data_IF_040579195527
#
_entry.id   IF_040579195527
#
_cell.length_a   1.000
_cell.length_b   1.000
_cell.length_c   1.000
_cell.angle_alpha   90.00
_cell.angle_beta   90.00
_cell.angle_gamma   90.00
#
_symmetry.space_group_name_H-M   'P 1'
#
loop_
_entity.id
_entity.type
_entity.pdbx_description
1 polymer ?
#
# COMPACT_ATOMS: atom_id res chain seq x y z
N UNK A 1 1.80 -12.06 7.50
CA UNK A 1 2.88 -11.61 6.83
C UNK A 1 2.69 -10.52 6.40
N UNK A 2 3.37 -9.15 6.51
CA UNK A 2 3.47 -8.16 6.00
C UNK A 2 4.71 -7.81 5.08
N UNK A 3 4.48 -8.92 4.02
CA UNK A 3 6.31 -8.37 3.01
C UNK A 3 6.32 -7.65 2.49
N UNK A 4 5.39 -6.63 2.17
CA UNK A 4 5.66 -4.93 1.01
C UNK A 4 6.70 -4.06 1.67
N UNK A 5 6.51 -4.08 2.87
CA UNK A 5 7.65 -3.28 3.73
C UNK A 5 8.71 -3.90 3.20
N UNK A 6 8.97 -4.93 2.77
CA UNK A 6 10.28 -5.45 3.06
C UNK A 6 10.69 -5.35 1.70
N UNK A 7 10.18 -5.28 0.30
CA UNK A 7 10.47 -5.58 -0.82
C UNK A 7 11.42 -3.93 -0.97
N UNK A 8 12.14 -4.18 -2.16
CA UNK A 8 13.56 -3.60 -2.21
C UNK A 8 12.92 -1.73 -2.42
N UNK A 9 11.68 -1.50 -3.26
CA UNK A 9 11.66 -0.20 -3.32
C UNK A 9 11.16 0.54 -2.34
N UNK A 10 10.94 -0.31 -1.34
CA UNK A 10 9.99 -0.17 -0.04
C UNK A 10 11.16 0.01 1.12
N UNK A 11 11.97 -0.34 1.22
CA UNK A 11 13.07 -0.38 2.35
C UNK A 11 14.03 0.38 1.64
N UNK A 12 14.72 0.99 0.33
CA UNK A 12 15.23 2.21 0.12
C UNK A 12 14.42 3.71 -0.49
N UNK A 13 13.03 3.23 -0.24
CA UNK A 13 12.14 4.70 -0.02
C UNK A 13 12.36 4.77 1.94
N UNK A 14 11.99 3.80 2.36
CA UNK A 14 12.13 4.36 3.94
C UNK A 14 13.51 4.68 4.37
N UNK A 15 14.61 4.45 3.66
CA UNK A 15 16.13 4.85 4.17
C UNK A 15 16.29 6.54 3.24
N UNK A 16 15.54 6.99 2.59
CA UNK A 16 15.51 7.69 2.05
C UNK A 16 14.67 9.31 2.85
N UNK A 17 13.92 8.65 2.88
CA UNK A 17 12.48 9.58 4.31
C UNK A 17 13.60 9.52 5.26
N UNK A 18 14.18 8.65 6.11
CA UNK A 18 14.98 8.58 7.22
C UNK A 18 16.08 9.60 6.85
N UNK A 19 16.42 9.76 6.04
CA UNK A 19 18.11 10.28 5.90
C UNK A 19 17.40 11.69 5.37
N UNK A 20 16.15 12.03 5.49
CA UNK A 20 15.35 13.72 5.06
C UNK A 20 15.88 13.93 3.65
N UNK A 21 15.35 13.09 3.07
CA UNK A 21 15.82 13.46 1.21
C UNK A 21 14.55 14.22 0.45
N UNK A 22 13.63 13.58 1.25
CA UNK A 22 11.96 14.39 1.24
C UNK A 22 11.55 15.46 1.81
N UNK A 23 12.28 15.75 3.10
CA UNK A 23 12.01 16.88 4.01
C UNK A 23 10.88 16.38 5.02
N UNK A 24 9.94 16.99 5.20
CA UNK A 24 8.43 16.34 5.65
C UNK A 24 7.58 15.87 5.12
N UNK A 25 6.99 14.84 4.82
CA UNK A 25 5.97 14.21 4.66
C UNK A 25 4.72 14.77 4.32
N UNK A 26 4.07 15.25 3.35
CA UNK A 26 2.98 15.98 3.25
C UNK A 26 1.71 15.26 2.40
N UNK A 27 2.18 14.27 1.64
CA UNK A 27 1.32 13.61 0.90
C UNK A 27 1.89 12.11 0.49
N UNK A 28 0.54 11.32 0.54
CA UNK A 28 0.80 9.99 0.16
C UNK A 28 -0.25 9.44 -0.67
N UNK A 29 -0.24 9.58 -2.10
CA UNK A 29 -1.32 9.22 -2.73
C UNK A 29 -0.97 8.00 -3.48
N UNK A 30 -2.16 6.95 -3.46
CA UNK A 30 -1.84 5.22 -3.62
C UNK A 30 -3.04 5.28 -4.62
N UNK A 31 -3.06 4.59 -6.23
CA UNK A 31 -3.51 4.91 -7.63
C UNK A 31 -2.89 3.65 -8.33
N UNK A 32 -4.29 2.35 -7.77
CA UNK A 32 -4.85 1.29 -8.97
C UNK A 32 -5.53 1.51 -9.62
N UNK A 33 -5.44 0.61 -10.68
CA UNK A 33 -6.15 0.55 -11.76
C UNK A 33 -5.75 -0.94 -12.50
N UNK A 34 -6.44 -1.91 -11.81
CA UNK A 34 -5.81 -3.24 -12.55
C UNK A 34 -6.77 -3.83 -12.96
N UNK A 35 -6.52 -5.16 -13.47
CA UNK A 35 -7.26 -6.63 -13.53
C UNK A 35 -6.18 -7.79 -12.77
N UNK A 36 -7.13 -7.72 -11.39
CA UNK A 36 -6.55 -8.66 -10.94
C UNK A 36 -7.11 -10.14 -10.86
N UNK A 37 -6.38 -11.70 -11.44
CA UNK A 37 -6.95 -13.02 -12.04
C UNK A 37 -7.51 -13.44 -10.84
N UNK A 38 -8.64 -12.98 -10.10
CA UNK A 38 -9.38 -13.87 -8.82
C UNK A 38 -9.09 -15.09 -9.02
N UNK A 39 -9.36 -15.84 -10.26
CA UNK A 39 -9.49 -17.14 -10.32
C UNK A 39 -8.43 -18.06 -9.58
N UNK A 40 -6.79 -17.49 -9.76
CA UNK A 40 -5.92 -18.08 -9.31
C UNK A 40 -6.05 -18.19 -7.54
N UNK A 41 -7.18 -17.45 -6.71
CA UNK A 41 -7.48 -17.89 -5.49
C UNK A 41 -9.02 -18.44 -5.27
N UNK A 42 -8.91 -19.65 -5.66
CA UNK A 42 -10.25 -19.81 -5.53
C UNK A 42 -10.92 -20.11 -3.88
N UNK A 43 -10.34 -20.11 -2.79
CA UNK A 43 -10.62 -19.74 -1.54
C UNK A 43 -11.02 -18.02 -1.64
N UNK A 44 -10.91 -17.22 -2.05
CA UNK A 44 -11.04 -15.29 -1.96
C UNK A 44 -12.14 -15.43 -2.97
N UNK A 45 -12.70 -16.26 -3.64
CA UNK A 45 -14.08 -16.64 -4.04
C UNK A 45 -15.49 -16.62 -2.89
N UNK A 46 -15.46 -17.01 -1.90
CA UNK A 46 -15.91 -17.42 -0.83
C UNK A 46 -16.10 -16.72 0.08
N UNK A 47 -14.45 -15.97 0.44
CA UNK A 47 -14.31 -15.24 1.37
C UNK A 47 -15.49 -14.13 1.90
N UNK A 48 -15.86 -13.58 3.24
CA UNK A 48 -16.51 -12.57 3.56
C UNK A 48 -16.29 -10.81 3.44
N UNK A 49 -14.84 -11.15 3.18
CA UNK A 49 -13.95 -10.14 2.90
C UNK A 49 -12.39 -10.17 1.92
N UNK A 50 -12.24 -9.25 1.43
CA UNK A 50 -11.59 -9.53 0.03
C UNK A 50 -10.29 -8.42 -0.10
N UNK A 51 -11.14 -7.58 -0.64
CA UNK A 51 -9.76 -6.02 -1.19
C UNK A 51 -9.28 -5.34 -0.27
N UNK A 52 -9.45 -5.13 0.85
CA UNK A 52 -8.94 -4.47 2.62
C UNK A 52 -8.16 -5.46 2.63
N UNK A 53 -8.73 -6.40 3.27
CA UNK A 53 -7.97 -7.50 4.31
C UNK A 53 -6.94 -8.36 3.43
N UNK A 54 -6.75 -8.43 2.19
CA UNK A 54 -6.26 -9.92 1.37
C UNK A 54 -5.20 -8.75 0.49
N UNK A 55 -5.65 -7.82 0.51
CA UNK A 55 -4.54 -7.17 -0.89
C UNK A 55 -4.03 -5.24 -0.13
N UNK A 56 -4.82 -4.57 0.13
CA UNK A 56 -4.82 -3.57 0.59
C UNK A 56 -4.16 -3.54 2.35
N UNK A 57 -4.53 -4.36 2.69
CA UNK A 57 -3.64 -4.80 4.38
C UNK A 57 -1.89 -4.38 4.22
N UNK A 58 -1.44 -5.00 2.98
CA UNK A 58 0.26 -4.61 2.51
C UNK A 58 0.24 -3.03 2.56
N UNK A 59 -0.70 -1.85 1.94
CA UNK A 59 -0.40 -1.18 1.75
C UNK A 59 -0.67 0.08 2.73
N UNK A 60 -2.20 -0.52 3.76
CA UNK A 60 -2.11 0.15 5.03
C UNK A 60 -0.98 0.25 5.66
N UNK A 61 -0.47 -1.57 6.02
CA UNK A 61 1.09 -1.58 6.87
C UNK A 61 2.30 -0.51 6.63
N UNK A 62 2.11 -0.27 4.90
CA UNK A 62 3.56 0.54 4.37
C UNK A 62 3.06 1.33 4.97
N UNK A 63 2.28 1.87 4.47
CA UNK A 63 1.46 3.53 5.19
C UNK A 63 2.08 3.85 6.21
N UNK A 64 1.68 3.02 7.55
CA UNK A 64 1.79 3.29 8.53
C UNK A 64 3.55 2.90 9.48
N UNK A 65 4.33 2.25 8.20
CA UNK A 65 5.61 2.34 8.59
C UNK A 65 6.37 3.36 8.25
N UNK A 66 5.61 4.19 6.79
CA UNK A 66 6.26 5.54 6.63
C UNK A 66 5.42 6.70 7.41
N UNK A 67 4.36 6.60 7.89
CA UNK A 67 4.01 7.57 8.38
C UNK A 67 3.15 7.43 9.76
N UNK A 68 3.65 6.88 10.56
CA UNK A 68 3.03 6.24 11.90
C UNK A 68 1.44 5.71 11.48
N UNK A 69 0.92 5.80 13.09
CA UNK A 69 -0.70 5.33 13.29
C UNK A 69 -1.45 6.64 12.65
N UNK A 70 -1.94 6.14 11.47
CA UNK A 70 -3.43 7.45 11.52
C UNK A 70 -4.47 7.54 12.43
N UNK A 71 -4.74 8.42 12.61
CA UNK A 71 -5.90 8.81 13.71
C UNK A 71 -7.28 8.10 13.51
N UNK A 72 -7.52 7.73 12.16
CA UNK A 72 -8.59 7.35 11.37
C UNK A 72 -9.08 6.96 10.19
N UNK A 73 -9.85 6.53 9.61
CA UNK A 73 -10.13 6.34 8.06
C UNK A 73 -11.35 6.32 7.72
N UNK A 74 -11.62 7.50 6.33
CA UNK A 74 -12.75 7.53 5.43
C UNK A 74 -12.58 5.84 4.46
N UNK A 75 -13.48 4.88 4.44
CA UNK A 75 -13.42 4.26 3.45
C UNK A 75 -14.63 3.98 2.56
N UNK A 76 -14.90 2.91 1.69
CA UNK A 76 -15.58 2.52 1.19
C UNK A 76 -15.18 1.80 0.48
N UNK A 77 -15.78 0.21 0.46
CA UNK A 77 -15.49 -0.59 -0.55
C UNK A 77 -16.28 -1.63 -0.78
N UNK A 78 -16.47 -1.79 -2.17
CA UNK A 78 -17.33 -2.54 -3.14
C UNK A 78 -17.17 -3.47 -3.63
N UNK A 79 -17.90 -4.57 -3.85
CA UNK A 79 -18.09 -5.63 -5.15
C UNK A 79 -18.28 -5.02 -6.19
N UNK A 80 -17.86 -6.01 -7.64
CA UNK A 80 -18.46 -6.05 -8.58
C UNK A 80 -19.43 -6.79 -9.41
N UNK A 81 -20.25 -6.37 -10.08
CA UNK A 81 -21.99 -7.03 -10.40
C UNK A 81 -21.03 -8.45 -11.59
N UNK A 82 -20.22 -8.14 -11.88
CA UNK A 82 -19.92 -9.07 -12.95
C UNK A 82 -19.10 -10.32 -12.29
N UNK A 83 -18.64 -10.40 -10.39
CA UNK A 83 -18.36 -11.86 -10.17
C UNK A 83 -18.60 -11.98 -8.65
N UNK A 84 -18.35 -13.03 -8.04
CA UNK A 84 -18.76 -13.01 -6.86
C UNK A 84 -17.33 -12.93 -5.84
N UNK A 85 -16.45 -12.23 -5.70
CA UNK A 85 -15.53 -11.56 -4.97
C UNK A 85 -16.15 -10.79 -3.98
N UNK A 86 -16.38 -10.37 -2.75
CA UNK A 86 -16.91 -9.56 -1.45
C UNK A 86 -17.03 -8.40 -2.09
N UNK A 87 -15.38 -7.55 -2.31
CA UNK A 87 -15.19 -6.46 -2.56
C UNK A 87 -13.97 -6.50 -3.29
N UNK A 88 -13.84 -5.80 -4.35
CA UNK A 88 -13.05 -5.51 -5.22
C UNK A 88 -11.91 -4.04 -5.68
N UNK A 89 -12.90 -2.87 -5.19
CA UNK A 89 -12.81 -1.71 -5.42
C UNK A 89 -12.96 -1.03 -4.14
N UNK A 90 -12.07 -0.03 -3.84
CA UNK A 90 -11.70 0.75 -2.79
C UNK A 90 -11.25 1.92 -2.75
N UNK A 91 -12.54 2.71 -1.64
CA UNK A 91 -11.51 4.19 -1.88
C UNK A 91 -11.41 4.62 -0.49
N UNK A 92 -10.30 5.24 -0.06
CA UNK A 92 -9.94 4.86 1.40
C UNK A 92 -9.45 6.44 1.52
N UNK A 93 -9.04 7.42 2.95
CA UNK A 93 -8.37 8.69 3.57
C UNK A 93 -7.84 7.92 4.91
N UNK A 94 -6.74 7.90 4.66
CA UNK A 94 -6.05 7.63 6.59
C UNK A 94 -5.97 9.33 6.78
N UNK A 95 -6.19 9.35 8.14
CA UNK A 95 -6.61 10.85 8.36
C UNK A 95 -5.14 10.53 9.55
N UNK A 96 -4.32 11.67 9.07
CA UNK A 96 -3.39 12.09 9.81
C UNK A 96 -3.53 13.80 10.66
N UNK A 97 -4.58 14.02 10.96
CA UNK A 97 -4.97 15.35 11.28
C UNK A 97 -4.79 16.66 9.88
N UNK A 98 -4.10 17.61 10.31
CA UNK A 98 -3.97 18.68 9.21
C UNK A 98 -2.66 18.88 8.29
N UNK A 99 -1.99 18.21 8.29
CA UNK A 99 -0.59 17.34 8.00
C UNK A 99 -0.07 17.35 6.47
N UNK A 100 -1.30 16.40 6.90
CA UNK A 100 -0.62 15.09 5.49
C UNK A 100 -1.51 14.27 5.06
N UNK A 101 -2.00 14.57 3.71
CA UNK A 101 -3.24 13.96 3.29
C UNK A 101 -2.78 12.17 2.72
N UNK A 102 -3.48 11.47 2.92
CA UNK A 102 -2.91 10.24 2.80
C UNK A 102 -4.61 9.64 1.95
N UNK A 103 -4.53 9.28 0.70
CA UNK A 103 -5.34 8.73 0.28
C UNK A 103 -4.95 7.14 -0.68
N UNK A 104 -6.04 6.26 -0.72
CA UNK A 104 -5.94 5.35 -1.92
C UNK A 104 -7.35 5.55 -2.47
N UNK A 105 -7.10 5.06 -3.91
CA UNK A 105 -7.73 5.01 -4.55
C UNK A 105 -7.55 3.24 -5.87
N UNK A 106 -8.52 2.52 -5.46
CA UNK A 106 -8.03 0.74 -6.33
C UNK A 106 -8.56 0.52 -6.79
N UNK A 107 -9.01 0.14 -7.57
CA UNK A 107 -9.97 -0.97 -8.89
C UNK A 107 -9.03 -1.93 -9.41
N UNK A 108 -9.42 -2.85 -8.85
CA UNK A 108 -8.67 -4.65 -9.63
C UNK A 108 -9.82 -4.53 -10.91
N UNK A 109 -10.95 -4.25 -11.29
CA UNK A 109 -11.70 -4.49 -12.13
C UNK A 109 -11.35 -3.92 -13.42
N UNK A 110 -9.98 -3.20 -13.61
CA UNK A 110 -10.04 -2.64 -15.14
C UNK A 110 -9.20 -3.14 -16.04
N UNK A 111 -10.50 -4.31 -16.42
CA UNK A 111 -9.74 -5.60 -17.65
C UNK A 111 -9.77 -5.21 -18.88
N UNK A 112 -9.97 -3.88 -18.88
CA UNK A 112 -9.60 -3.26 -20.50
C UNK A 112 -8.08 -3.42 -21.20
N UNK A 113 -7.49 -4.28 -21.17
CA UNK A 113 -6.39 -4.57 -21.45
C UNK A 113 -5.24 -3.83 -20.95
N UNK A 114 -3.80 -4.01 -20.63
CA UNK A 114 -2.74 -3.77 -20.05
C UNK A 114 -2.68 -1.85 -20.00
N UNK A 115 -3.06 -0.93 -21.39
CA UNK A 115 -2.67 0.29 -21.15
C UNK A 115 -3.83 0.65 -20.58
N UNK A 116 -3.32 1.53 -19.87
CA UNK A 116 -3.98 2.78 -18.50
C UNK A 116 -4.27 1.90 -17.44
N UNK A 117 -3.73 0.71 -17.47
CA UNK A 117 -3.49 -0.07 -16.04
C UNK A 117 -2.49 0.67 -14.92
N UNK A 118 -2.60 0.87 -14.27
CA UNK A 118 -1.88 1.10 -13.27
C UNK A 118 -1.79 0.56 -11.60
N UNK A 119 -0.87 0.86 -11.24
CA UNK A 119 -0.29 0.46 -9.74
C UNK A 119 0.82 0.99 -9.04
N UNK A 120 0.67 2.41 -8.69
CA UNK A 120 1.84 3.60 -8.28
C UNK A 120 1.57 4.39 -7.09
N UNK A 121 2.40 4.89 -6.38
CA UNK A 121 2.64 5.56 -5.10
C UNK A 121 2.77 6.82 -5.65
N UNK A 122 2.66 7.98 -5.07
CA UNK A 122 3.18 9.00 -5.25
C UNK A 122 3.52 9.65 -3.90
N UNK A 123 4.99 10.02 -3.39
CA UNK A 123 4.73 10.90 -2.13
C UNK A 123 5.56 11.54 -2.67
N UNK A 124 4.77 13.10 -1.83
CA UNK A 124 5.40 14.38 -1.91
C UNK A 124 5.59 14.69 -0.20
N UNK A 125 7.13 15.34 -0.07
CA UNK A 125 7.50 16.14 0.98
C UNK A 125 7.47 17.54 0.66
N UNK A 126 7.97 18.14 1.56
CA UNK A 126 8.36 19.76 1.95
C UNK A 126 9.33 19.87 0.79
N UNK A 127 10.56 19.07 0.76
CA UNK A 127 11.65 19.50 0.24
C UNK A 127 11.65 18.53 -1.52
N UNK A 128 11.35 17.10 -0.92
CA UNK A 128 11.66 16.61 -2.50
C UNK A 128 10.53 15.31 -2.35
N UNK A 129 10.33 14.48 -3.34
CA UNK A 129 9.42 13.23 -3.92
C UNK A 129 10.00 11.96 -4.29
N UNK A 130 8.97 11.25 -4.01
CA UNK A 130 8.96 9.39 -4.56
C UNK A 130 7.86 9.10 -5.50
N UNK A 131 8.28 8.65 -6.66
CA UNK A 131 7.18 7.83 -7.20
C UNK A 131 7.77 6.69 -7.32
N UNK A 132 6.77 5.43 -7.32
CA UNK A 132 6.96 3.72 -7.63
C UNK A 132 5.84 3.56 -8.21
N UNK A 133 6.17 2.43 -8.95
CA UNK A 133 5.32 1.44 -9.50
C UNK A 133 5.45 0.04 -8.82
N UNK A 134 4.32 -0.43 -9.05
CA UNK A 134 4.17 -1.55 -8.08
C UNK A 134 4.11 -2.58 -9.53
N UNK A 135 5.09 -3.46 -10.01
CA UNK A 135 4.89 -3.71 -11.24
C UNK A 135 4.61 -5.09 -11.18
N UNK A 136 4.78 -5.87 -10.27
CA UNK A 136 4.03 -7.15 -10.18
C UNK A 136 2.63 -7.42 -10.26
N UNK A 137 1.78 -6.30 -9.84
CA UNK A 137 0.49 -6.14 -9.48
C UNK A 137 0.26 -6.03 -11.22
N UNK A 138 0.75 -5.72 -12.22
CA UNK A 138 0.32 -5.27 -13.38
C UNK A 138 -0.14 -6.37 -14.54
N UNK A 139 1.10 -7.03 -14.19
CA UNK A 139 1.41 -8.61 -15.08
C UNK A 139 1.13 -9.78 -14.06
N UNK A 140 0.66 -9.92 -12.95
CA UNK A 140 0.47 -11.38 -12.50
C UNK A 140 0.48 -12.56 -12.99
N UNK A 141 1.23 -13.70 -13.01
CA UNK A 141 2.52 -13.92 -11.72
C UNK A 141 3.62 -13.41 -12.33
N UNK A 142 4.00 -13.29 -13.88
CA UNK A 142 4.96 -12.48 -14.45
C UNK A 142 5.60 -11.01 -13.87
N UNK A 143 4.42 -10.20 -13.96
CA UNK A 143 5.01 -9.34 -13.37
C UNK A 143 5.81 -8.19 -14.35
N UNK A 144 5.35 -7.12 -13.86
CA UNK A 144 6.74 -6.36 -14.57
C UNK A 144 7.13 -5.73 -13.57
N UNK A 145 8.66 -4.85 -13.88
CA UNK A 145 9.94 -4.50 -13.37
C UNK A 145 9.25 -3.16 -12.42
N UNK A 146 9.00 -3.77 -10.62
CA UNK A 146 9.27 -2.30 -9.93
C UNK A 146 10.06 -1.20 -9.77
N UNK A 147 9.51 0.02 -10.21
CA UNK A 147 9.88 1.23 -9.97
C UNK A 147 9.72 2.11 -8.95
N UNK A 148 11.41 2.80 -8.65
CA UNK A 148 11.08 3.84 -7.95
C UNK A 148 11.86 4.72 -8.45
N UNK A 149 11.42 6.28 -7.97
CA UNK A 149 12.13 7.40 -8.36
C UNK A 149 12.00 8.53 -7.51
N UNK A 150 13.02 8.91 -7.15
CA UNK A 150 12.83 10.29 -5.99
C UNK A 150 13.56 11.10 -6.96
N UNK A 151 12.69 12.31 -6.51
CA UNK A 151 13.27 13.71 -6.14
C UNK A 151 14.05 14.04 -4.68
N UNK A 152 14.99 14.42 -4.85
CA UNK A 152 15.75 14.39 -3.73
C UNK A 152 15.76 16.23 -3.26
N UNK A 153 15.88 16.31 -1.96
CA UNK A 153 16.00 17.59 -1.36
C UNK A 153 17.34 18.56 -1.83
N UNK A 154 17.11 19.68 -2.58
CA UNK A 154 18.29 20.44 -3.70
C UNK A 154 18.58 19.01 -5.02
N UNK A 155 18.20 18.61 -5.14
CA UNK A 155 18.06 17.86 -6.42
C UNK A 155 17.69 18.74 -7.33
N UNK A 156 18.15 18.78 -8.59
CA UNK A 156 17.83 19.03 -10.11
C UNK A 156 16.57 18.37 -10.78
N UNK A 157 16.46 17.21 -10.45
CA UNK A 157 15.43 15.94 -11.08
C UNK A 157 15.30 14.47 -10.65
N UNK A 158 14.54 14.12 -11.07
CA UNK A 158 14.20 12.47 -10.53
C UNK A 158 15.43 11.33 -11.34
N UNK A 159 15.95 11.14 -9.90
CA UNK A 159 16.49 10.05 -9.96
C UNK A 159 16.22 8.77 -10.12
N UNK A 160 16.06 7.44 -10.74
CA UNK A 160 15.91 6.56 -10.78
C UNK A 160 16.92 5.60 -9.84
N UNK A 161 16.14 5.00 -9.01
CA UNK A 161 16.83 4.45 -7.75
C UNK A 161 17.01 2.85 -8.63
N UNK A 162 18.37 2.29 -8.67
CA UNK A 162 18.34 0.78 -9.20
C UNK A 162 18.01 -0.33 -8.58
N UNK A 163 17.05 -1.06 -8.50
CA UNK A 163 16.85 -2.33 -7.62
C UNK A 163 17.01 -3.82 -8.06
N UNK A 164 16.95 -4.25 -7.03
CA UNK A 164 17.76 -5.73 -7.33
C UNK A 164 16.60 -6.72 -6.46
N UNK A 165 15.42 -6.95 -7.29
CA UNK A 165 14.66 -8.39 -7.03
C UNK A 165 13.25 -7.51 -6.89
N UNK A 166 12.45 -7.80 -6.51
CA UNK A 166 11.01 -8.16 -6.46
C UNK A 166 9.79 -8.06 -5.49
N UNK A 167 8.70 -7.69 -5.08
CA UNK A 167 8.14 -7.66 -4.05
C UNK A 167 7.74 -9.41 -4.04
N UNK A 168 7.43 -10.04 -4.47
CA UNK A 168 7.29 -11.63 -4.62
C UNK A 168 8.12 -12.25 -5.40
N UNK A 169 9.41 -13.17 -5.18
CA UNK A 169 9.16 -13.94 -3.72
C UNK A 169 9.88 -13.03 -2.49
N UNK A 170 10.99 -12.05 -3.20
CA UNK A 170 12.33 -11.67 -2.39
C UNK A 170 11.78 -11.11 -1.19
N UNK A 171 11.07 -10.21 -1.02
CA UNK A 171 10.42 -9.49 0.17
C UNK A 171 9.99 -10.61 1.37
N UNK A 172 9.95 -12.35 0.60
CA UNK A 172 9.55 -12.98 2.16
C UNK A 172 11.31 -13.43 2.58
N UNK A 173 11.83 -13.33 1.90
CA UNK A 173 13.66 -13.50 1.63
C UNK A 173 13.88 -12.57 3.27
N UNK A 174 13.76 -11.22 3.13
CA UNK A 174 14.00 -10.69 3.83
C UNK A 174 13.10 -10.54 4.86
N UNK A 175 12.10 -10.31 5.27
CA UNK A 175 11.04 -11.25 6.71
C UNK A 175 11.85 -12.49 7.58
N UNK A 176 11.86 -13.42 6.21
CA UNK A 176 12.73 -14.42 7.22
C UNK A 176 14.02 -14.47 7.40
N UNK A 177 14.90 -13.46 6.71
CA UNK A 177 16.08 -13.35 7.43
C UNK A 177 16.32 -12.38 8.76
N UNK A 178 15.20 -11.41 8.91
CA UNK A 178 14.67 -10.20 9.83
C UNK A 178 13.97 -11.05 10.95
N UNK A 179 14.12 -12.43 11.14
CA UNK A 179 13.26 -13.44 11.88
C UNK A 179 14.36 -13.80 12.58
N UNK A 180 15.11 -14.79 11.49
CA UNK A 180 16.21 -15.51 12.17
C UNK A 180 17.18 -15.05 12.45
N UNK A 181 18.07 -13.79 12.63
CA UNK A 181 18.80 -12.70 12.96
C UNK A 181 18.44 -12.29 14.55
N UNK A 182 16.99 -11.69 14.52
CA UNK A 182 16.64 -11.09 15.94
C UNK A 182 16.29 -12.56 16.84
N UNK A 183 16.01 -14.50 16.08
CA UNK A 183 16.34 -15.05 17.25
C UNK A 183 17.42 -15.46 17.51
N UNK A 184 18.93 -15.54 16.74
CA UNK A 184 19.36 -15.58 16.76
C UNK A 184 20.80 -14.48 17.82
N UNK A 185 19.84 -13.42 18.13
CA UNK A 185 20.54 -12.14 18.90
C UNK A 185 21.50 -10.98 17.86
N UNK A 186 21.33 -11.70 16.48
CA UNK A 186 22.31 -10.59 16.03
C UNK A 186 21.30 -9.58 15.38
N UNK A 187 20.09 -9.35 15.39
CA UNK A 187 19.57 -7.75 15.64
C UNK A 187 18.58 -7.84 16.86
N UNK A 188 18.85 -6.68 17.53
CA UNK A 188 18.31 -6.18 18.48
C UNK A 188 16.44 -5.80 18.45
N UNK A 189 16.22 -5.58 17.04
CA UNK A 189 14.82 -5.64 16.55
C UNK A 189 14.14 -6.27 15.37
N UNK A 190 12.89 -6.89 16.05
CA UNK A 190 11.72 -7.96 14.80
C UNK A 190 11.22 -7.00 14.08
N UNK A 191 11.19 -6.70 13.04
CA UNK A 191 10.73 -5.53 12.22
C UNK A 191 9.08 -6.18 11.96
N UNK A 192 8.13 -5.47 12.42
CA UNK A 192 6.68 -5.90 12.55
C UNK A 192 6.55 -7.00 13.52
N UNK A 193 7.09 -6.75 14.78
CA UNK A 193 6.39 -7.75 15.40
C UNK A 193 5.06 -7.65 15.79
N UNK A 194 4.42 -9.13 16.25
CA UNK A 194 3.24 -9.24 16.37
C UNK A 194 2.07 -8.13 16.86
N UNK A 195 2.67 -7.31 17.79
CA UNK A 195 2.06 -6.04 18.51
C UNK A 195 1.88 -5.11 17.42
N UNK A 196 2.80 -5.17 16.78
CA UNK A 196 3.07 -4.01 15.35
C UNK A 196 1.92 -4.22 14.47
N UNK A 197 1.74 -5.57 14.05
CA UNK A 197 0.80 -6.40 13.44
C UNK A 197 -0.42 -6.37 13.69
N UNK A 198 -0.70 -6.63 14.85
CA UNK A 198 -2.12 -5.74 15.54
C UNK A 198 -2.84 -4.45 15.06
N UNK A 199 -1.97 -3.32 15.15
CA UNK A 199 -2.01 -2.19 14.61
C UNK A 199 -2.75 -2.03 12.98
N UNK A 200 -1.96 -3.02 12.27
CA UNK A 200 -2.77 -3.18 10.76
C UNK A 200 -3.95 -3.41 11.03
N UNK A 201 -4.15 -4.76 11.77
CA UNK A 201 -5.42 -5.54 11.92
C UNK A 201 -6.39 -4.05 11.94
N UNK A 202 -6.14 -3.52 13.21
CA UNK A 202 -7.02 -2.38 14.06
C UNK A 202 -7.43 -1.41 12.88
N UNK A 203 -6.50 -1.10 11.65
CA UNK A 203 -6.68 -0.25 10.81
C UNK A 203 -7.63 -0.93 9.79
N UNK A 204 -7.31 -2.56 9.16
CA UNK A 204 -8.27 -3.24 8.92
C UNK A 204 -9.95 -3.71 9.12
N UNK A 205 -10.06 -3.45 10.39
CA UNK A 205 -11.33 -3.11 11.21
C UNK A 205 -11.86 -1.86 11.05
N UNK A 206 -11.04 -0.58 11.56
CA UNK A 206 -11.47 0.57 11.46
C UNK A 206 -12.29 0.79 10.05
N UNK A 207 -11.63 0.31 8.90
CA UNK A 207 -11.91 0.54 7.47
C UNK A 207 -13.02 0.00 7.34
N UNK A 208 -13.23 -1.23 7.51
CA UNK A 208 -14.75 -2.18 7.40
C UNK A 208 -15.59 -1.37 8.25
N UNK A 209 -15.98 -0.70 9.34
CA UNK A 209 -16.70 0.21 10.32
C UNK A 209 -17.29 1.05 9.08
N UNK A 210 -15.89 1.68 9.01
CA UNK A 210 -15.83 3.14 7.60
C UNK A 210 -17.29 2.79 7.12
N UNK A 211 -16.54 1.76 6.17
CA UNK A 211 -16.82 1.72 4.71
C UNK A 211 -18.82 1.01 5.18
N UNK A 212 -19.33 0.10 6.50
CA UNK A 212 -20.24 0.53 6.41
C UNK A 212 -21.58 1.29 7.23
N UNK A 213 -20.83 2.37 7.32
CA UNK A 213 -21.25 4.00 7.92
C UNK A 213 -21.76 4.65 6.31
N UNK A 214 -22.98 5.48 6.62
CA UNK A 214 -23.42 6.27 5.88
C UNK A 214 -22.58 7.28 6.02
N UNK A 215 -22.79 8.05 4.47
CA UNK A 215 -21.73 8.98 4.09
C UNK A 215 -22.38 10.15 4.76
N UNK A 216 -21.83 11.66 4.93
CA UNK A 216 -23.22 12.52 4.94
C UNK A 216 -23.65 12.71 4.27
N UNK A 217 -24.72 13.12 4.15
CA UNK A 217 -26.03 13.13 3.77
C UNK A 217 -25.88 14.65 2.66
N UNK A 218 -26.29 14.86 1.40
CA UNK A 218 -26.21 16.10 0.67
C UNK A 218 -27.40 16.53 1.62
N UNK A 219 -27.24 18.03 1.60
CA UNK A 219 -28.79 18.79 2.53
C UNK A 219 -30.07 18.40 1.53
N UNK A 220 -30.68 18.32 1.97
CA UNK A 220 -32.06 18.22 1.44
C UNK A 220 -32.53 19.54 0.52
N UNK A 221 -33.06 19.29 -1.07
CA UNK A 221 -33.63 20.33 -1.56
C UNK A 221 -34.83 21.29 -1.23
N UNK A 222 -34.93 22.64 -1.13
CA UNK A 222 -35.85 23.08 -0.41
C UNK A 222 -37.27 22.91 -1.12
#
# INVERSE_FOLDING_TARGET
NFQLRFARMMLALKDAIGKGWLGEIVDFDAWLALATPWELWEFLLKAPRVEIAMHSIHYLDLIRQLLDDPRGVHAKTLGHPNHKVAQTRTSAILDYGDTVRCALSINHDHKFGRRHQACEFRICGTEGAAYLKLGLNLDYPTGEPDVLEIYPKGGTGWIAVPLAGEWFPDAFVGRMANVQRFAAGEDDTLISPVEDAWNTMALVEAAYQSSAAPATPIAERP
#
